data_IF_682964653117
#
_entry.id   IF_682964653117
#
_cell.length_a   1.000
_cell.length_b   1.000
_cell.length_c   1.000
_cell.angle_alpha   90.00
_cell.angle_beta   90.00
_cell.angle_gamma   90.00
#
_symmetry.space_group_name_H-M   'P 1'
#
loop_
_entity.id
_entity.type
_entity.pdbx_description
1 polymer ?
#
# COMPACT_ATOMS: atom_id res chain seq x y z
N UNK A 1 17.31 -0.41 -6.54
CA UNK A 1 16.48 0.42 -5.17
C UNK A 1 14.72 0.02 -5.82
N UNK A 2 14.45 -0.59 -4.57
CA UNK A 2 12.76 -0.63 -4.47
C UNK A 2 11.93 0.61 -4.83
N UNK A 3 10.87 0.93 -6.25
CA UNK A 3 9.96 2.25 -6.28
C UNK A 3 9.79 2.82 -5.12
N UNK A 4 8.74 3.78 -4.99
CA UNK A 4 7.67 4.24 -4.01
C UNK A 4 6.62 3.01 -4.35
N UNK A 5 6.31 3.14 -5.30
CA UNK A 5 4.83 2.07 -5.49
C UNK A 5 4.90 0.90 -5.36
N UNK A 6 6.25 0.22 -5.91
CA UNK A 6 6.33 -1.15 -5.15
C UNK A 6 6.48 -1.47 -3.32
N UNK A 7 7.03 -0.59 -3.01
CA UNK A 7 7.25 -0.32 -1.62
C UNK A 7 5.48 -0.20 -0.72
N UNK A 8 5.19 0.54 -1.38
CA UNK A 8 3.40 1.15 -0.76
C UNK A 8 2.51 -0.40 -1.03
N UNK A 9 2.73 -1.17 -2.70
CA UNK A 9 1.57 -1.96 -2.80
C UNK A 9 2.12 -3.44 -1.90
N UNK A 10 3.02 -3.40 -1.69
CA UNK A 10 3.90 -4.94 -0.76
C UNK A 10 3.65 -3.84 0.53
N UNK A 11 3.41 -3.18 1.38
CA UNK A 11 2.70 -2.63 2.71
C UNK A 11 0.68 -2.57 2.64
N UNK A 12 0.79 -2.28 1.43
CA UNK A 12 -1.25 -2.53 1.48
C UNK A 12 -1.43 -3.85 1.82
N UNK A 13 -0.81 -4.48 0.46
CA UNK A 13 -0.90 -5.84 0.50
C UNK A 13 -0.59 -7.08 1.82
N UNK A 14 0.37 -6.45 2.77
CA UNK A 14 0.86 -7.45 4.12
C UNK A 14 0.33 -6.86 5.23
N UNK A 15 -0.11 -6.03 4.98
CA UNK A 15 -0.37 -5.13 6.39
C UNK A 15 1.02 -4.06 6.82
N UNK A 16 1.19 -3.59 7.84
CA UNK A 16 2.32 -2.54 8.12
C UNK A 16 2.19 -1.90 9.79
N UNK A 17 2.97 -1.91 10.65
CA UNK A 17 2.62 -1.09 12.09
C UNK A 17 4.22 0.19 11.87
N UNK A 18 4.19 1.23 12.64
CA UNK A 18 4.86 1.98 13.08
C UNK A 18 5.24 3.07 11.88
N UNK A 19 5.09 3.62 10.71
CA UNK A 19 5.49 4.65 9.94
C UNK A 19 4.65 5.05 9.87
N UNK A 20 3.28 5.28 10.43
CA UNK A 20 2.63 6.61 10.50
C UNK A 20 1.68 6.56 11.93
N UNK A 21 2.19 5.90 13.21
CA UNK A 21 1.60 5.58 14.25
C UNK A 21 1.72 4.28 14.69
N UNK A 22 1.36 4.03 16.06
CA UNK A 22 1.26 2.66 16.87
C UNK A 22 -0.01 1.56 15.94
N UNK A 23 -0.92 1.91 15.29
CA UNK A 23 -1.99 1.36 15.28
C UNK A 23 -1.75 0.50 13.79
N UNK A 24 -1.95 -0.88 14.08
CA UNK A 24 -1.55 -1.69 12.60
C UNK A 24 -2.34 -1.31 11.45
N UNK A 25 -2.21 -1.08 10.39
CA UNK A 25 -2.87 -1.58 9.25
C UNK A 25 -2.96 -3.54 9.03
N UNK A 26 -4.12 -3.68 8.75
CA UNK A 26 -4.32 -5.30 8.75
C UNK A 26 -3.60 -5.36 7.62
N UNK A 27 -3.56 -6.53 6.64
CA UNK A 27 -3.58 -7.37 5.59
C UNK A 27 -4.83 -7.24 5.01
N UNK A 28 -4.10 -6.75 3.56
CA UNK A 28 -5.92 -6.28 3.13
C UNK A 28 -5.62 -7.76 1.76
N UNK A 29 -4.60 -8.63 1.53
CA UNK A 29 -4.75 -9.70 0.52
C UNK A 29 -5.24 -10.98 1.62
N UNK A 30 -5.92 -11.54 0.86
CA UNK A 30 -6.76 -11.89 -0.27
C UNK A 30 -7.59 -11.06 -0.21
N UNK A 31 -8.31 -10.42 0.72
CA UNK A 31 -9.63 -9.92 0.30
C UNK A 31 -9.63 -8.78 -0.78
N UNK A 32 -8.50 -8.06 -0.61
CA UNK A 32 -8.25 -7.15 -2.16
C UNK A 32 -7.41 -7.88 -3.48
N UNK A 33 -7.92 -7.85 -4.90
CA UNK A 33 -6.94 -8.30 -5.52
C UNK A 33 -5.60 -7.49 -5.74
N UNK A 34 -4.69 -8.36 -6.33
CA UNK A 34 -3.16 -7.17 -6.13
C UNK A 34 -3.19 -6.38 -7.32
N UNK A 35 -4.11 -6.66 -8.59
CA UNK A 35 -4.08 -5.72 -9.65
C UNK A 35 -5.12 -4.20 -8.86
N UNK A 36 -5.99 -5.02 -7.64
CA UNK A 36 -6.50 -3.37 -7.63
C UNK A 36 -6.16 -2.53 -6.20
N UNK A 37 -4.90 -3.14 -5.82
CA UNK A 37 -3.78 -3.15 -4.81
C UNK A 37 -3.60 -1.84 -5.44
N UNK A 38 -2.26 -2.38 -6.80
CA UNK A 38 -1.76 -1.79 -7.81
C UNK A 38 -2.26 -0.07 -8.06
N UNK A 39 -3.73 -0.50 -8.48
CA UNK A 39 -4.20 0.65 -9.07
C UNK A 39 -4.61 1.96 -8.31
N UNK A 40 -5.08 1.48 -6.93
CA UNK A 40 -5.14 2.42 -5.67
C UNK A 40 -4.08 2.90 -4.96
N UNK A 41 -2.62 2.29 -5.42
CA UNK A 41 -1.64 3.02 -4.88
C UNK A 41 -1.01 4.13 -6.05
N UNK A 42 -1.03 3.35 -6.83
CA UNK A 42 -0.68 4.81 -8.51
C UNK A 42 -1.57 5.87 -8.52
N UNK A 43 -2.62 5.49 -7.85
CA UNK A 43 -4.14 6.62 -7.93
C UNK A 43 -3.37 7.65 -7.16
N UNK A 44 -3.00 6.99 -5.60
CA UNK A 44 -2.69 7.63 -4.24
C UNK A 44 -0.91 8.81 -4.41
N UNK A 45 -0.37 7.62 -5.23
CA UNK A 45 0.98 8.62 -6.09
C UNK A 45 1.11 9.75 -7.01
N UNK A 46 -0.10 9.59 -7.94
CA UNK A 46 -0.26 11.01 -8.71
C UNK A 46 -1.11 11.92 -8.01
N UNK A 47 -1.38 12.20 -6.69
CA UNK A 47 -1.97 13.10 -6.32
C UNK A 47 -0.98 14.35 -6.10
N UNK A 48 -0.69 14.92 -7.21
CA UNK A 48 -0.08 16.40 -6.65
C UNK A 48 -1.27 17.28 -6.77
N UNK A 49 -1.08 18.10 -5.36
CA UNK A 49 -1.89 19.37 -5.43
C UNK A 49 -1.20 20.32 -6.02
#
# INVERSE_FOLDING_TARGET
KKTAEARLVEKVKVGGSGVWGKMPMPANSPKVKDEDIKTIVKWILTRSY
#
